data_IF_488732408414
#
_entry.id   IF_488732408414
#
_cell.length_a   1.000
_cell.length_b   1.000
_cell.length_c   1.000
_cell.angle_alpha   90.00
_cell.angle_beta   90.00
_cell.angle_gamma   90.00
#
_symmetry.space_group_name_H-M   'P 1'
#
loop_
_entity.id
_entity.type
_entity.pdbx_description
1 polymer ?
#
# COMPACT_ATOMS: atom_id res chain seq x y z
N UNK A 1 -14.58 -4.87 -7.82
CA UNK A 1 -13.08 -5.20 -6.88
C UNK A 1 -12.51 -3.87 -7.30
N UNK A 2 -12.44 -3.08 -6.18
CA UNK A 2 -11.73 -1.97 -5.73
C UNK A 2 -10.09 -2.45 -6.59
N UNK A 3 -9.59 -1.27 -7.57
CA UNK A 3 -8.02 -1.44 -7.95
C UNK A 3 -7.14 -0.88 -7.08
N UNK A 4 -6.42 -2.08 -6.41
CA UNK A 4 -5.62 -2.11 -5.44
C UNK A 4 -4.12 -0.78 -5.89
N UNK A 5 -4.01 -1.15 -7.29
CA UNK A 5 -3.02 -0.45 -7.84
C UNK A 5 -3.65 0.79 -8.75
N UNK A 6 -2.64 1.95 -8.61
CA UNK A 6 -2.94 3.26 -9.58
C UNK A 6 -2.19 2.92 -11.27
N UNK A 7 -1.11 2.37 -11.27
CA UNK A 7 -0.62 1.88 -12.04
C UNK A 7 -0.55 0.83 -13.21
N UNK A 8 -1.69 0.13 -12.57
CA UNK A 8 -1.66 -1.41 -13.55
C UNK A 8 -3.01 -1.10 -14.22
N UNK A 9 -3.11 -1.16 -15.28
CA UNK A 9 -4.64 -0.82 -16.60
C UNK A 9 -4.80 -2.60 -17.33
N UNK A 10 -6.00 -2.68 -17.42
CA UNK A 10 -6.34 -3.26 -17.92
C UNK A 10 -5.85 -4.07 -19.45
N UNK A 11 -4.92 -2.50 -19.94
CA UNK A 11 -4.59 -2.46 -21.51
C UNK A 11 -3.18 -3.15 -21.11
N UNK A 12 -2.28 -3.04 -19.86
CA UNK A 12 -1.28 -3.73 -19.67
C UNK A 12 -1.14 -5.41 -19.53
N UNK A 13 -0.03 -5.81 -20.78
CA UNK A 13 0.26 -7.16 -20.92
C UNK A 13 0.26 -7.80 -19.54
N UNK A 14 1.02 -7.81 -18.27
CA UNK A 14 0.87 -7.86 -16.96
C UNK A 14 -0.47 -8.15 -16.00
N UNK A 15 -1.44 -7.28 -16.55
CA UNK A 15 -2.53 -7.00 -15.81
C UNK A 15 -3.15 -7.96 -15.17
N UNK A 16 -3.91 -9.23 -15.90
CA UNK A 16 -3.93 -9.84 -15.40
C UNK A 16 -3.33 -10.84 -14.29
N UNK A 17 -2.11 -11.52 -14.49
CA UNK A 17 -1.42 -11.87 -13.62
C UNK A 17 -1.07 -11.10 -12.40
N UNK A 18 -0.97 -9.88 -12.58
CA UNK A 18 -1.17 -9.12 -10.97
C UNK A 18 -1.99 -9.40 -10.15
N UNK A 19 -3.27 -9.24 -11.08
CA UNK A 19 -4.82 -9.31 -10.26
C UNK A 19 -4.86 -10.53 -9.65
N UNK A 20 -4.01 -12.03 -10.68
CA UNK A 20 -4.41 -12.96 -9.28
C UNK A 20 -3.31 -12.69 -9.00
N UNK A 21 -2.11 -12.61 -8.89
CA UNK A 21 -1.26 -12.80 -7.60
C UNK A 21 -1.66 -12.35 -6.28
N UNK A 22 -2.19 -10.77 -6.41
CA UNK A 22 -2.94 -10.00 -5.46
C UNK A 22 -3.98 -11.15 -4.57
N UNK A 23 -4.61 -11.91 -5.07
CA UNK A 23 -5.33 -13.28 -4.46
C UNK A 23 -4.67 -14.12 -3.64
N UNK A 24 -3.34 -14.35 -4.27
CA UNK A 24 -2.88 -15.04 -3.72
C UNK A 24 -2.37 -14.65 -1.91
N UNK A 25 -3.05 -15.16 -1.00
CA UNK A 25 -2.51 -15.14 0.33
C UNK A 25 -1.47 -15.72 1.14
N UNK A 26 -0.53 -15.41 1.68
CA UNK A 26 0.84 -15.97 2.42
C UNK A 26 0.50 -16.54 3.72
N UNK A 27 -0.70 -16.06 4.42
CA UNK A 27 -1.03 -16.24 5.84
C UNK A 27 -1.99 -17.20 5.76
N UNK A 28 -2.38 -17.50 6.43
CA UNK A 28 -3.78 -18.34 7.03
C UNK A 28 -4.77 -17.38 7.20
N UNK A 29 -4.90 -16.73 8.03
CA UNK A 29 -6.02 -15.09 8.32
C UNK A 29 -6.10 -13.96 7.00
N UNK A 30 -5.67 -14.74 5.75
CA UNK A 30 -5.49 -13.86 4.57
C UNK A 30 -5.16 -12.43 4.83
N UNK A 31 -4.41 -11.63 5.56
CA UNK A 31 -3.99 -10.41 5.86
C UNK A 31 -3.41 -9.90 4.78
N UNK A 32 -1.98 -10.93 4.21
CA UNK A 32 -1.58 -9.93 3.65
C UNK A 32 -1.19 -11.09 2.45
N UNK A 33 -0.85 -10.30 0.89
CA UNK A 33 -1.36 -10.65 -0.25
C UNK A 33 0.69 -11.09 -1.05
N UNK A 34 0.72 -11.80 -1.77
CA UNK A 34 1.50 -12.31 -2.81
C UNK A 34 2.84 -10.72 -2.62
N UNK A 35 1.95 -10.05 -3.18
CA UNK A 35 2.51 -9.02 -3.83
C UNK A 35 2.49 -7.97 -2.52
N UNK A 36 3.67 -7.23 -2.05
CA UNK A 36 3.12 -5.97 -0.89
C UNK A 36 3.17 -4.71 -1.83
N UNK A 37 3.09 -3.36 -1.87
CA UNK A 37 3.26 -2.29 -1.85
C UNK A 37 4.41 -1.34 -1.86
N UNK A 38 5.83 -0.76 -2.65
CA UNK A 38 6.20 0.00 -2.52
C UNK A 38 5.68 1.33 -1.79
N UNK A 39 6.00 2.02 -0.70
CA UNK A 39 5.94 2.75 0.24
C UNK A 39 6.50 3.76 -0.51
N UNK A 40 5.40 4.87 -0.95
CA UNK A 40 6.34 6.39 -1.21
C UNK A 40 5.12 7.38 -0.64
N UNK A 41 6.06 8.58 -0.69
CA UNK A 41 5.57 9.61 -0.53
C UNK A 41 6.66 11.48 -0.99
N UNK A 42 7.57 10.86 -1.84
CA UNK A 42 8.07 12.21 -2.45
C UNK A 42 8.26 11.79 -3.79
N UNK A 43 7.88 13.23 -4.03
CA UNK A 43 7.09 13.53 -5.65
C UNK A 43 8.26 14.56 -6.15
N UNK A 44 7.96 14.32 -7.59
CA UNK A 44 8.91 15.66 -8.61
C UNK A 44 8.00 17.14 -8.18
N UNK A 45 9.20 17.87 -7.86
CA UNK A 45 8.39 19.33 -7.36
C UNK A 45 7.28 19.74 -8.26
N UNK A 46 6.13 20.37 -7.63
CA UNK A 46 5.29 20.49 -8.29
C UNK A 46 4.01 19.63 -8.81
N UNK A 47 4.90 17.98 -8.62
CA UNK A 47 3.21 17.17 -8.86
C UNK A 47 3.23 16.03 -7.86
N UNK A 48 3.24 16.87 -6.76
CA UNK A 48 2.32 16.13 -5.76
C UNK A 48 0.95 14.97 -5.75
N UNK A 49 0.36 14.39 -5.26
CA UNK A 49 -0.50 13.67 -4.67
C UNK A 49 -1.17 14.93 -4.15
N UNK A 50 -2.87 15.13 -4.87
CA UNK A 50 -3.82 16.11 -4.83
C UNK A 50 -5.33 15.19 -5.11
N UNK A 51 -6.04 15.77 -3.61
CA UNK A 51 -7.88 15.69 -3.73
C UNK A 51 -8.13 16.91 -4.35
N UNK A 52 -8.94 17.25 -5.41
CA UNK A 52 -9.87 18.13 -5.36
C UNK A 52 -11.00 17.95 -5.45
N UNK A 53 -12.45 18.56 -4.25
CA UNK A 53 -13.22 18.32 -4.33
C UNK A 53 -14.29 18.90 -5.03
N UNK A 54 -15.47 18.81 -5.46
CA UNK A 54 -16.28 19.96 -6.54
C UNK A 54 -17.85 19.13 -6.05
N UNK A 55 -18.81 20.09 -6.11
CA UNK A 55 -20.04 19.66 -6.62
C UNK A 55 -20.19 20.08 -7.47
N UNK A 56 -20.82 19.31 -8.24
CA UNK A 56 -21.54 19.73 -9.37
C UNK A 56 -22.72 20.45 -9.89
N UNK A 57 -22.80 21.64 -11.16
CA UNK A 57 -23.51 21.85 -11.70
C UNK A 57 -23.98 21.39 -12.49
N UNK A 58 -25.52 21.46 -12.99
CA UNK A 58 -26.14 20.67 -13.73
C UNK A 58 -25.16 20.72 -15.33
N UNK A 59 -25.28 19.39 -16.33
CA UNK A 59 -24.78 19.95 -17.37
C UNK A 59 -22.81 19.80 -17.53
N UNK A 60 -22.18 19.92 -15.99
CA UNK A 60 -20.61 20.52 -15.86
C UNK A 60 -20.08 18.75 -16.53
N UNK A 61 -19.51 19.56 -17.68
CA UNK A 61 -18.08 18.33 -18.14
C UNK A 61 -16.62 18.76 -17.61
N UNK A 62 -16.69 19.60 -17.10
CA UNK A 62 -14.96 20.03 -16.99
C UNK A 62 -15.19 20.76 -16.10
N UNK A 63 -13.68 20.70 -15.28
CA UNK A 63 -13.35 20.87 -13.90
C UNK A 63 -12.25 21.67 -13.89
N UNK A 64 -12.10 22.83 -13.44
CA UNK A 64 -10.87 24.12 -13.31
C UNK A 64 -10.19 23.46 -12.12
N UNK A 65 -8.67 23.10 -12.08
CA UNK A 65 -7.58 22.81 -11.02
C UNK A 65 -6.69 24.16 -11.47
N UNK A 66 -6.82 24.94 -10.67
CA UNK A 66 -5.80 25.89 -11.02
C UNK A 66 -4.35 25.85 -10.61
N UNK A 67 -3.43 25.33 -11.77
CA UNK A 67 -1.85 25.50 -11.99
C UNK A 67 -1.82 24.12 -12.56
N UNK A 68 -3.01 22.96 -12.77
CA UNK A 68 -2.82 22.22 -13.33
C UNK A 68 -2.17 21.63 -14.63
N UNK A 69 -0.92 21.02 -14.68
CA UNK A 69 -0.29 20.88 -15.95
C UNK A 69 -0.43 18.92 -16.09
N UNK A 70 -0.81 18.58 -17.39
CA UNK A 70 -0.81 17.25 -17.81
C UNK A 70 0.48 16.42 -17.58
N UNK A 71 0.50 15.29 -17.16
CA UNK A 71 2.00 14.60 -17.13
C UNK A 71 1.89 12.97 -17.45
N UNK A 72 2.38 12.69 -18.28
CA UNK A 72 2.23 11.08 -19.04
C UNK A 72 2.59 10.03 -18.34
N UNK A 73 3.31 10.49 -16.63
CA UNK A 73 3.79 9.48 -15.81
C UNK A 73 2.14 9.59 -14.52
N UNK A 74 1.38 10.76 -14.59
CA UNK A 74 0.34 10.76 -13.60
C UNK A 74 -0.69 10.02 -13.78
N UNK A 75 -1.19 9.65 -12.83
CA UNK A 75 -2.76 8.75 -13.24
C UNK A 75 -3.64 10.01 -12.36
N UNK A 76 -4.27 10.08 -13.55
CA UNK A 76 -5.60 10.99 -12.79
C UNK A 76 -7.35 10.16 -13.01
N UNK A 77 -7.44 10.27 -11.56
CA UNK A 77 -9.02 9.40 -11.39
C UNK A 77 -10.04 10.31 -10.73
N UNK A 78 -11.57 10.29 -11.57
CA UNK A 78 -12.46 11.23 -11.20
C UNK A 78 -13.31 9.95 -10.40
N UNK A 79 -13.32 10.57 -9.04
CA UNK A 79 -14.58 9.85 -8.26
C UNK A 79 -16.21 11.20 -8.46
N UNK A 80 -17.32 10.19 -8.67
CA UNK A 80 -18.74 10.69 -9.21
C UNK A 80 -19.14 10.30 -8.29
N UNK A 81 -19.68 10.96 -6.94
CA UNK A 81 -20.61 9.89 -5.96
C UNK A 81 -20.48 8.62 -5.64
N UNK A 82 -18.70 8.79 -5.40
CA UNK A 82 -17.44 7.34 -5.26
C UNK A 82 -17.34 6.33 -6.57
N UNK A 83 -17.99 6.45 -7.63
CA UNK A 83 -17.87 5.47 -8.71
C UNK A 83 -16.88 6.38 -9.76
N UNK A 84 -15.42 5.27 -9.58
CA UNK A 84 -14.11 6.27 -10.57
C UNK A 84 -14.26 5.96 -11.88
N UNK A 85 -13.89 6.93 -12.52
CA UNK A 85 -14.22 7.15 -13.95
C UNK A 85 -12.24 7.95 -14.58
N UNK A 86 -12.24 7.26 -15.58
CA UNK A 86 -11.27 8.25 -16.16
C UNK A 86 -11.20 9.08 -16.79
N UNK A 87 -10.27 9.88 -16.68
CA UNK A 87 -11.15 11.08 -17.79
C UNK A 87 -10.81 11.37 -19.14
N UNK A 88 -11.57 12.08 -20.06
CA UNK A 88 -11.45 11.91 -21.50
C UNK A 88 -10.39 12.95 -21.89
N UNK A 89 -10.02 13.30 -21.13
CA UNK A 89 -9.20 14.73 -21.58
C UNK A 89 -8.66 15.35 -20.63
N UNK A 90 -7.34 15.65 -20.80
CA UNK A 90 -6.60 16.41 -19.70
C UNK A 90 -6.24 17.32 -20.42
N UNK A 91 -5.83 18.73 -19.52
CA UNK A 91 -5.69 20.05 -20.37
C UNK A 91 -5.42 20.33 -19.15
N UNK A 92 -4.39 21.77 -19.53
CA UNK A 92 -3.96 22.53 -18.72
C UNK A 92 -5.27 23.29 -17.86
N UNK A 93 -4.83 23.97 -16.38
CA UNK A 93 -5.93 23.94 -15.44
C UNK A 93 -7.27 23.15 -15.65
N UNK A 94 -7.65 22.14 -16.41
CA UNK A 94 -8.66 21.87 -16.54
C UNK A 94 -8.71 20.22 -16.73
N UNK A 95 -9.67 19.46 -16.31
CA UNK A 95 -9.74 17.57 -15.96
C UNK A 95 -11.47 17.74 -16.78
N UNK A 96 -10.96 16.88 -17.77
CA UNK A 96 -12.67 16.63 -18.71
C UNK A 96 -13.06 15.40 -18.19
N UNK A 97 -14.35 15.49 -18.29
CA UNK A 97 -14.73 13.93 -18.31
C UNK A 97 -16.21 14.03 -19.36
N UNK A 98 -16.48 12.39 -19.91
CA UNK A 98 -16.99 12.50 -21.09
C UNK A 98 -18.24 12.36 -20.92
N UNK A 99 -19.46 12.71 -19.93
CA UNK A 99 -20.18 12.84 -20.08
C UNK A 99 -21.06 13.66 -19.02
N UNK A 100 -22.12 14.47 -19.30
CA UNK A 100 -22.59 15.33 -18.74
C UNK A 100 -22.96 15.30 -17.48
N UNK A 101 -22.86 15.90 -16.30
CA UNK A 101 -23.07 15.23 -15.03
C UNK A 101 -24.63 15.84 -14.90
N UNK A 102 -25.32 15.44 -13.46
CA UNK A 102 -26.76 15.72 -12.89
C UNK A 102 -25.73 17.06 -12.04
N UNK A 103 -26.48 18.19 -11.46
CA UNK A 103 -26.67 18.59 -10.58
C UNK A 103 -26.48 18.00 -9.39
N UNK A 104 -25.74 18.64 -7.93
CA UNK A 104 -25.62 18.16 -7.30
C UNK A 104 -25.13 16.95 -6.70
N UNK A 105 -24.24 16.41 -7.61
CA UNK A 105 -23.26 15.37 -7.51
C UNK A 105 -21.75 15.63 -6.91
N UNK A 106 -21.63 15.02 -5.90
CA UNK A 106 -19.95 14.74 -5.44
C UNK A 106 -18.98 14.80 -6.44
N UNK A 107 -17.64 15.65 -6.44
CA UNK A 107 -17.09 15.25 -7.66
C UNK A 107 -15.43 14.90 -6.91
N UNK A 108 -14.61 13.96 -6.92
CA UNK A 108 -13.44 13.81 -6.04
C UNK A 108 -12.18 13.69 -7.39
N UNK A 109 -11.43 14.82 -7.64
CA UNK A 109 -10.55 14.38 -9.00
C UNK A 109 -9.00 14.24 -7.72
N UNK A 110 -8.79 12.96 -7.84
CA UNK A 110 -7.08 12.63 -7.67
C UNK A 110 -6.81 12.63 -8.46
N UNK A 111 -5.44 13.30 -8.28
CA UNK A 111 -4.53 13.70 -9.18
C UNK A 111 -3.33 12.90 -8.11
N UNK A 112 -3.36 11.48 -8.88
CA UNK A 112 -2.12 10.56 -8.22
C UNK A 112 -0.57 11.04 -7.85
N UNK A 113 0.01 12.06 -9.00
CA UNK A 113 1.75 12.58 -8.40
C UNK A 113 2.17 12.12 -9.85
N UNK A 114 3.66 12.60 -9.56
CA UNK A 114 4.60 12.07 -10.27
C UNK A 114 5.95 11.68 -9.00
N UNK A 115 6.00 10.28 -8.56
CA UNK A 115 6.87 10.07 -7.44
C UNK A 115 8.02 10.34 -8.01
N UNK A 116 8.67 10.64 -7.53
CA UNK A 116 9.91 10.92 -7.76
C UNK A 116 11.33 9.50 -7.14
N UNK A 117 11.89 8.89 -8.41
CA UNK A 117 12.42 7.75 -8.03
C UNK A 117 14.21 7.90 -7.85
N UNK A 118 14.60 7.31 -7.41
CA UNK A 118 15.83 7.20 -7.42
C UNK A 118 16.67 6.93 -9.02
N UNK A 119 17.10 7.88 -9.09
CA UNK A 119 18.20 7.90 -10.55
C UNK A 119 19.57 6.64 -10.51
N UNK A 120 18.73 6.07 -11.71
CA UNK A 120 20.34 4.68 -11.56
C UNK A 120 20.11 4.35 -12.85
N UNK A 121 21.15 4.28 -13.62
CA UNK A 121 21.32 4.12 -15.29
C UNK A 121 21.33 2.35 -15.75
N UNK A 122 20.43 1.73 -14.96
CA UNK A 122 20.36 0.39 -14.74
C UNK A 122 21.19 -0.50 -15.10
N UNK A 123 22.73 -0.35 -14.90
CA UNK A 123 23.31 -1.16 -14.60
C UNK A 123 23.67 -1.86 -13.66
N UNK A 124 24.17 -3.01 -13.14
CA UNK A 124 23.92 -3.91 -12.16
C UNK A 124 24.30 -3.30 -10.75
N UNK A 125 25.47 -1.95 -10.98
CA UNK A 125 25.55 -1.15 -9.65
C UNK A 125 25.00 -0.12 -9.13
N UNK A 126 23.91 0.37 -10.44
CA UNK A 126 23.41 1.50 -9.97
C UNK A 126 21.70 1.37 -10.67
N UNK A 127 21.22 0.50 -9.97
CA UNK A 127 19.66 -0.04 -10.31
C UNK A 127 18.84 0.94 -9.60
N UNK A 128 17.82 1.63 -10.63
CA UNK A 128 16.71 1.92 -10.55
C UNK A 128 15.73 1.47 -9.55
N UNK A 129 15.96 0.90 -8.15
CA UNK A 129 15.64 0.74 -6.61
C UNK A 129 14.31 0.54 -6.34
N UNK A 130 14.20 2.05 -6.17
CA UNK A 130 13.20 2.70 -5.10
C UNK A 130 12.16 3.63 -5.60
N UNK A 131 11.22 4.19 -5.30
CA UNK A 131 10.27 5.04 -5.52
C UNK A 131 11.06 6.08 -3.89
N UNK A 132 11.42 7.35 -4.43
CA UNK A 132 11.67 8.07 -2.88
C UNK A 132 10.79 8.38 -2.02
N UNK A 133 11.21 8.22 -0.43
CA UNK A 133 10.59 8.30 0.72
C UNK A 133 11.45 9.78 1.13
N UNK A 134 10.43 10.48 1.76
CA UNK A 134 10.73 12.15 2.36
C UNK A 134 10.86 11.75 3.90
N UNK A 135 11.63 12.01 4.33
CA UNK A 135 11.87 12.34 5.95
C UNK A 135 11.22 13.02 6.73
N UNK A 136 10.15 13.65 5.84
CA UNK A 136 9.16 14.16 6.78
C UNK A 136 7.68 13.81 8.17
N UNK A 137 7.37 14.27 8.94
CA UNK A 137 6.87 13.58 9.80
C UNK A 137 5.25 12.76 9.53
N UNK A 138 5.67 11.93 9.21
CA UNK A 138 4.06 11.03 8.78
C UNK A 138 2.95 11.10 9.88
N UNK A 139 1.68 11.42 9.60
CA UNK A 139 1.31 11.53 10.10
C UNK A 139 -0.39 10.86 9.72
N UNK A 140 -1.10 10.15 10.21
CA UNK A 140 -2.25 9.57 9.69
C UNK A 140 -3.66 11.16 9.34
N UNK A 141 -3.92 11.08 8.40
CA UNK A 141 -4.76 12.01 7.72
C UNK A 141 -5.84 12.34 8.69
N UNK A 142 -6.13 12.88 10.03
CA UNK A 142 -7.31 13.82 10.64
C UNK A 142 -8.16 14.74 10.33
N UNK A 143 -9.39 14.50 11.21
CA UNK A 143 -10.25 15.55 11.09
C UNK A 143 -10.86 15.54 12.59
N UNK A 144 -10.81 16.97 13.16
CA UNK A 144 -11.69 16.72 14.56
C UNK A 144 -13.10 16.77 14.08
N UNK A 145 -13.62 15.62 14.52
CA UNK A 145 -15.24 16.21 14.65
C UNK A 145 -15.94 17.33 15.20
N UNK A 146 -17.34 17.63 14.80
CA UNK A 146 -18.39 18.57 15.22
C UNK A 146 -18.56 18.65 17.20
N UNK A 147 -18.67 17.72 17.14
CA UNK A 147 -19.33 16.77 18.62
C UNK A 147 -18.18 15.98 19.36
N UNK A 148 -16.73 16.30 18.93
CA UNK A 148 -15.82 15.36 19.44
C UNK A 148 -15.54 15.96 21.28
N UNK A 149 -15.79 16.97 21.77
CA UNK A 149 -15.53 17.24 23.38
C UNK A 149 -16.68 16.39 24.01
N UNK A 150 -17.54 15.73 23.43
CA UNK A 150 -18.91 14.84 23.68
C UNK A 150 -19.00 13.60 23.52
N UNK A 151 -17.69 13.26 22.35
CA UNK A 151 -17.50 11.76 21.73
C UNK A 151 -17.22 10.52 22.65
N UNK A 152 -18.68 9.80 22.60
CA UNK A 152 -18.91 8.70 23.25
C UNK A 152 -17.86 7.34 22.73
N UNK A 153 -16.77 7.01 22.80
CA UNK A 153 -16.94 5.39 22.00
C UNK A 153 -17.71 4.23 22.82
N UNK A 154 -18.52 3.50 21.99
CA UNK A 154 -18.94 2.11 22.42
C UNK A 154 -18.55 1.18 22.33
N UNK A 155 -17.39 0.24 23.34
CA UNK A 155 -17.32 -0.66 23.17
C UNK A 155 -18.01 -1.79 23.00
N UNK A 156 -19.51 -1.91 22.97
CA UNK A 156 -20.53 -2.67 23.12
C UNK A 156 -20.79 -2.95 21.54
N UNK A 157 -20.57 -2.25 20.66
CA UNK A 157 -21.14 -2.13 18.83
C UNK A 157 -22.72 -1.83 19.06
N UNK A 158 -23.40 -1.49 20.09
CA UNK A 158 -24.84 -1.43 20.08
C UNK A 158 -25.19 -0.07 19.48
N UNK A 159 -24.41 0.89 19.43
CA UNK A 159 -24.28 2.17 18.57
C UNK A 159 -23.44 2.03 17.51
N UNK A 160 -23.91 1.80 16.16
CA UNK A 160 -23.07 1.42 15.26
C UNK A 160 -22.70 2.96 14.53
N UNK A 161 -20.94 2.89 14.67
CA UNK A 161 -19.96 3.94 13.98
C UNK A 161 -20.01 3.64 12.74
N UNK A 162 -20.18 4.50 12.03
CA UNK A 162 -19.70 4.31 10.22
C UNK A 162 -19.02 5.28 9.58
N UNK A 163 -18.03 5.09 8.65
CA UNK A 163 -17.40 6.20 8.03
C UNK A 163 -17.58 5.08 6.61
N UNK A 164 -18.00 6.13 5.62
CA UNK A 164 -18.07 5.65 4.19
C UNK A 164 -17.32 6.96 3.57
N UNK A 165 -16.92 6.47 2.65
CA UNK A 165 -15.68 6.76 1.79
C UNK A 165 -15.87 6.55 0.42
N UNK A 166 -16.18 7.46 -0.63
CA UNK A 166 -16.32 6.89 -1.79
C UNK A 166 -17.52 5.68 -2.44
N UNK A 167 -18.59 6.25 -1.15
CA UNK A 167 -19.36 4.92 -1.61
C UNK A 167 -19.18 3.61 -0.95
N UNK A 168 -17.79 3.43 -0.58
CA UNK A 168 -17.23 2.25 0.33
C UNK A 168 -17.47 2.56 1.44
N UNK A 169 -18.12 1.36 2.63
CA UNK A 169 -17.91 1.76 4.04
C UNK A 169 -16.45 1.30 4.24
N UNK A 170 -16.01 1.69 5.16
CA UNK A 170 -14.67 1.90 5.77
C UNK A 170 -14.39 0.46 6.79
N UNK A 171 -13.83 0.17 7.16
CA UNK A 171 -13.39 -0.52 8.46
C UNK A 171 -12.77 -0.21 9.59
N UNK A 172 -13.55 -0.51 10.62
CA UNK A 172 -13.73 0.46 11.76
C UNK A 172 -12.24 -0.39 12.62
N UNK A 173 -11.00 -0.40 12.84
CA UNK A 173 -10.33 -0.06 13.51
C UNK A 173 -9.95 0.01 15.25
N UNK A 174 -9.83 -0.67 15.82
CA UNK A 174 -9.81 -0.43 17.35
C UNK A 174 -8.43 -0.10 17.32
N UNK A 175 -7.74 1.00 18.01
CA UNK A 175 -6.67 1.56 18.61
C UNK A 175 -6.40 1.37 20.04
N UNK A 176 -6.03 0.35 20.49
CA UNK A 176 -5.25 0.32 21.45
C UNK A 176 -3.98 0.95 21.80
N UNK A 177 -3.80 2.09 22.65
CA UNK A 177 -2.54 2.74 23.11
C UNK A 177 -1.95 2.54 24.24
N UNK A 178 -0.81 1.97 24.31
CA UNK A 178 0.18 1.79 25.00
C UNK A 178 0.33 2.98 25.88
N UNK A 179 0.52 2.47 27.73
CA UNK A 179 0.74 4.06 28.50
C UNK A 179 1.89 4.58 27.80
N UNK A 180 2.32 6.24 27.78
CA UNK A 180 3.37 6.80 27.15
C UNK A 180 3.78 6.47 25.55
N UNK A 181 2.97 5.85 24.91
CA UNK A 181 2.96 5.65 23.15
C UNK A 181 2.18 7.10 22.81
N UNK A 182 2.84 7.48 21.97
CA UNK A 182 1.88 8.44 20.95
C UNK A 182 1.12 8.16 19.62
N UNK A 183 0.07 8.77 19.88
CA UNK A 183 -1.42 8.09 19.26
C UNK A 183 -0.87 7.66 17.57
N UNK A 184 0.00 8.84 17.07
CA UNK A 184 0.84 8.22 15.87
C UNK A 184 1.26 6.51 15.46
N UNK A 185 2.04 6.68 16.61
CA UNK A 185 2.85 5.05 16.96
C UNK A 185 1.77 4.11 16.89
N UNK A 186 0.93 4.19 17.89
CA UNK A 186 -0.68 3.50 17.65
C UNK A 186 -1.26 3.22 16.52
N UNK A 187 -1.53 4.41 15.70
CA UNK A 187 -2.11 4.50 14.76
C UNK A 187 -0.85 3.44 13.64
N UNK A 188 0.04 3.76 13.74
CA UNK A 188 0.87 3.51 12.84
C UNK A 188 0.64 1.59 12.94
N UNK A 189 1.15 0.99 14.34
CA UNK A 189 0.68 -0.54 14.62
C UNK A 189 -0.78 -1.05 14.20
N UNK A 190 -1.58 -0.08 14.64
CA UNK A 190 -2.74 -0.69 14.27
C UNK A 190 -3.41 -0.50 12.73
N UNK A 191 -3.42 0.50 12.00
CA UNK A 191 -3.77 0.80 10.69
C UNK A 191 -2.28 0.36 9.87
N UNK A 192 -1.31 0.87 9.99
CA UNK A 192 -0.29 -0.08 8.94
C UNK A 192 -0.70 0.60 7.37
N UNK A 193 -0.55 0.08 6.70
CA UNK A 193 -0.24 -0.76 5.28
C UNK A 193 -2.16 -0.83 4.76
N UNK A 194 -3.24 -0.81 5.73
CA UNK A 194 -4.24 -0.49 5.50
C UNK A 194 -4.88 0.21 4.42
N UNK A 195 -5.48 0.21 3.83
CA UNK A 195 -6.08 0.98 2.48
C UNK A 195 -7.94 1.87 2.64
N UNK A 196 -8.33 0.94 3.38
CA UNK A 196 -9.91 1.14 3.63
C UNK A 196 -10.50 0.88 5.32
N UNK A 197 -9.45 1.32 6.09
CA UNK A 197 -9.75 1.62 7.67
C UNK A 197 -9.93 3.30 7.81
N UNK A 198 -10.69 3.01 9.60
CA UNK A 198 -11.05 4.24 10.14
C UNK A 198 -10.52 3.85 11.82
N UNK A 199 -10.32 5.04 12.84
CA UNK A 199 -10.91 5.24 13.59
C UNK A 199 -11.04 6.39 14.18
N UNK A 200 -11.58 6.52 15.45
CA UNK A 200 -12.14 7.39 16.15
C UNK A 200 -11.52 7.52 17.74
N UNK A 201 -10.87 8.39 17.89
CA UNK A 201 -9.77 8.66 19.03
C UNK A 201 -10.08 9.98 19.68
N UNK A 202 -10.94 10.17 21.04
CA UNK A 202 -11.37 11.34 21.65
C UNK A 202 -12.34 12.48 20.77
N UNK A 203 -12.87 11.64 20.03
CA UNK A 203 -13.91 12.76 18.58
C UNK A 203 -12.65 13.28 17.86
N UNK A 204 -11.87 12.57 16.93
CA UNK A 204 -11.00 12.75 16.12
C UNK A 204 -11.19 11.71 15.33
N UNK A 205 -11.16 11.92 14.14
CA UNK A 205 -11.48 11.05 13.23
C UNK A 205 -10.37 10.73 12.41
N UNK A 206 -9.23 9.67 12.04
CA UNK A 206 -8.45 8.99 11.64
C UNK A 206 -8.57 7.73 10.65
N UNK A 207 -7.94 8.31 9.37
CA UNK A 207 -7.94 6.94 8.34
C UNK A 207 -6.55 7.22 7.92
N UNK A 208 -6.70 5.90 7.03
CA UNK A 208 -5.61 5.51 6.05
C UNK A 208 -5.34 6.66 5.21
N UNK A 209 -3.85 6.29 5.04
CA UNK A 209 -3.25 7.25 4.60
C UNK A 209 -3.61 7.39 2.94
N UNK A 210 -4.03 6.74 1.95
CA UNK A 210 -4.37 6.45 0.55
C UNK A 210 -5.71 7.27 0.83
N UNK A 211 -6.42 7.73 1.88
CA UNK A 211 -7.84 8.45 2.03
C UNK A 211 -7.99 9.90 2.18
N UNK A 212 -6.24 10.17 2.28
CA UNK A 212 -6.09 11.72 2.58
C UNK A 212 -7.08 12.99 1.48
N UNK A 213 -7.49 13.85 2.05
CA UNK A 213 -8.33 14.68 1.26
C UNK A 213 -9.13 14.24 0.68
N UNK A 214 -9.88 13.07 0.62
CA UNK A 214 -11.19 12.89 0.12
C UNK A 214 -12.17 13.33 1.35
N UNK A 215 -13.27 13.16 1.07
CA UNK A 215 -14.64 13.54 1.97
C UNK A 215 -15.04 12.19 2.09
N UNK A 216 -15.31 12.27 3.70
CA UNK A 216 -15.96 10.98 4.17
C UNK A 216 -17.04 11.22 5.09
N UNK A 217 -18.01 10.56 5.08
CA UNK A 217 -19.21 10.75 5.79
C UNK A 217 -19.31 10.02 7.23
N UNK A 218 -19.44 10.22 8.23
CA UNK A 218 -19.05 9.46 9.39
C UNK A 218 -20.41 9.63 10.43
N UNK A 219 -20.56 8.97 10.84
CA UNK A 219 -21.73 8.28 12.16
C UNK A 219 -20.95 7.81 13.45
N UNK A 220 -21.57 8.80 14.38
CA UNK A 220 -20.60 9.08 15.73
C UNK A 220 -21.86 8.81 16.79
N UNK A 221 -21.03 8.40 18.08
CA UNK A 221 -21.78 8.82 19.20
C UNK A 221 -21.27 9.84 19.91
N UNK A 222 -22.39 10.67 20.51
CA UNK A 222 -21.73 11.36 21.25
C UNK A 222 -22.89 11.90 22.24
N UNK A 223 -22.49 12.20 23.63
CA UNK A 223 -23.45 12.45 24.66
C UNK A 223 -24.12 13.67 24.57
N UNK A 224 -25.28 14.01 25.04
CA UNK A 224 -26.32 14.53 25.11
C UNK A 224 -26.90 14.27 26.62
N UNK A 225 -26.29 15.39 27.40
CA UNK A 225 -26.86 15.40 28.92
C UNK A 225 -26.91 14.04 29.23
N UNK A 226 -28.09 13.27 29.89
CA UNK A 226 -27.49 11.49 30.39
C UNK A 226 -27.18 10.40 29.25
N UNK A 227 -27.99 11.39 27.86
CA UNK A 227 -28.45 9.98 26.85
C UNK A 227 -27.05 10.06 25.66
N UNK A 228 -26.65 8.87 25.08
CA UNK A 228 -25.88 9.09 24.29
C UNK A 228 -26.23 8.77 22.97
N UNK A 229 -26.15 9.93 22.17
CA UNK A 229 -27.33 10.36 20.38
C UNK A 229 -25.96 10.03 19.35
N UNK A 230 -26.19 9.52 18.36
CA UNK A 230 -25.16 9.21 17.01
C UNK A 230 -25.89 10.52 16.36
N UNK A 231 -24.71 11.10 16.06
CA UNK A 231 -24.38 12.21 14.71
C UNK A 231 -24.24 11.30 13.85
N UNK A 232 -25.23 11.73 12.68
CA UNK A 232 -25.33 11.13 11.14
C UNK A 232 -24.89 11.86 10.22
N UNK A 233 -24.16 11.17 9.47
CA UNK A 233 -23.93 11.74 7.81
C UNK A 233 -23.06 13.28 8.27
N UNK A 234 -22.23 13.52 9.12
CA UNK A 234 -20.93 14.54 9.42
C UNK A 234 -20.38 14.66 7.82
N UNK A 235 -20.16 14.85 7.13
CA UNK A 235 -19.33 15.27 5.83
C UNK A 235 -18.18 16.14 6.17
N UNK A 236 -17.27 15.52 6.83
CA UNK A 236 -15.37 16.07 7.01
C UNK A 236 -14.51 15.34 5.76
N UNK A 237 -13.28 16.29 5.53
CA UNK A 237 -12.63 15.95 5.10
C UNK A 237 -10.95 15.78 5.61
N UNK A 238 -10.92 15.05 6.48
CA UNK A 238 -9.30 14.43 7.15
C UNK A 238 -8.01 15.12 5.95
N UNK A 239 -6.99 15.48 6.88
CA UNK A 239 -5.84 15.92 6.20
C UNK A 239 -4.34 15.49 6.74
N UNK A 240 -3.95 15.32 6.10
CA UNK A 240 -2.19 15.54 6.64
C UNK A 240 -1.30 15.76 5.64
N UNK A 241 -0.31 16.63 5.95
CA UNK A 241 0.83 17.25 5.46
C UNK A 241 1.68 15.97 4.89
N UNK A 242 1.81 15.07 5.20
CA UNK A 242 2.59 14.53 5.16
C UNK A 242 2.07 12.95 5.42
N UNK A 243 2.20 11.90 4.38
CA UNK A 243 1.04 10.72 4.07
C UNK A 243 2.42 9.48 3.33
N UNK A 244 2.00 8.45 3.78
CA UNK A 244 3.03 7.58 2.99
C UNK A 244 1.83 6.83 2.23
N UNK A 245 2.26 6.56 0.56
CA UNK A 245 1.02 6.37 0.26
C UNK A 245 1.61 4.97 -0.41
N UNK A 246 0.71 3.84 -0.56
CA UNK A 246 1.04 2.31 -0.97
C UNK A 246 0.27 1.58 -1.71
N UNK A 247 -0.57 2.37 -2.96
CA UNK A 247 -1.40 1.97 -3.68
C UNK A 247 -0.77 2.08 -5.60
N UNK A 248 0.79 1.54 -5.45
CA UNK A 248 1.03 1.45 -6.43
C UNK A 248 2.15 0.28 -6.74
N UNK A 249 2.16 -0.66 -7.75
CA UNK A 249 3.13 -1.57 -7.94
C UNK A 249 3.95 -1.12 -8.59
N UNK A 250 4.20 -0.24 -9.41
CA UNK A 250 5.90 0.35 -10.10
C UNK A 250 6.39 -1.04 -10.98
N UNK A 251 5.61 -0.94 -11.83
CA UNK A 251 5.78 -1.86 -12.99
C UNK A 251 7.38 -1.59 -13.27
N UNK A 252 7.91 -0.42 -14.04
CA UNK A 252 9.05 -0.36 -14.22
C UNK A 252 10.32 -0.10 -14.04
N UNK A 253 10.27 -0.65 -12.66
CA UNK A 253 11.56 -0.57 -11.31
C UNK A 253 12.52 -1.83 -11.90
N UNK A 254 13.41 -1.16 -11.77
CA UNK A 254 14.33 -2.58 -11.63
C UNK A 254 14.58 -3.13 -10.17
N UNK A 255 14.59 -4.72 -10.01
CA UNK A 255 14.74 -5.36 -8.60
C UNK A 255 16.00 -5.68 -8.64
N UNK A 256 15.93 -5.42 -7.16
CA UNK A 256 17.74 -6.03 -6.15
C UNK A 256 17.00 -7.43 -6.34
N UNK A 257 18.55 -8.12 -6.05
CA UNK A 257 18.24 -9.46 -5.81
C UNK A 257 17.63 -9.57 -4.66
N UNK A 258 18.00 -8.77 -3.12
CA UNK A 258 17.38 -9.02 -2.10
C UNK A 258 15.88 -9.23 -2.53
N UNK A 259 15.32 -8.17 -3.33
CA UNK A 259 13.79 -8.09 -3.33
C UNK A 259 13.04 -9.11 -4.30
N UNK A 260 14.01 -9.83 -5.24
CA UNK A 260 13.47 -10.69 -5.80
C UNK A 260 13.33 -11.58 -5.09
N UNK A 261 14.68 -12.15 -4.11
CA UNK A 261 14.33 -13.28 -3.13
C UNK A 261 14.04 -13.00 -2.38
N UNK A 262 12.94 -11.94 -1.51
CA UNK A 262 11.69 -11.71 -0.66
C UNK A 262 10.47 -11.83 -1.44
N UNK A 263 10.16 -12.07 -2.77
CA UNK A 263 9.16 -12.32 -3.47
C UNK A 263 9.08 -14.36 -3.42
N UNK A 264 10.32 -14.72 -3.85
CA UNK A 264 10.44 -16.11 -3.99
C UNK A 264 10.09 -16.74 -2.39
N UNK A 265 10.67 -15.77 -1.57
CA UNK A 265 10.37 -16.47 0.16
C UNK A 265 8.65 -16.13 0.52
N UNK A 266 7.77 -14.95 -0.09
CA UNK A 266 6.40 -14.45 -0.14
C UNK A 266 6.17 -16.01 -1.00
N UNK A 267 6.45 -16.53 -1.90
CA UNK A 267 6.04 -17.82 -2.61
C UNK A 267 5.88 -18.99 -2.01
N UNK A 268 7.22 -19.29 -1.64
CA UNK A 268 7.87 -19.99 0.15
C UNK A 268 6.53 -20.19 0.78
N UNK A 269 6.25 -19.54 1.84
CA UNK A 269 5.37 -18.76 2.70
C UNK A 269 4.03 -19.32 2.24
N UNK A 270 3.48 -19.15 1.38
CA UNK A 270 2.21 -19.29 0.37
C UNK A 270 2.13 -20.91 0.12
N UNK A 271 3.13 -21.63 -0.15
CA UNK A 271 3.33 -23.04 -0.60
C UNK A 271 2.67 -23.90 0.85
N UNK A 272 3.79 -23.32 1.58
CA UNK A 272 3.45 -24.35 3.04
C UNK A 272 2.49 -23.52 4.04
N UNK A 273 1.82 -22.42 3.62
CA UNK A 273 0.33 -22.32 4.12
C UNK A 273 -0.63 -23.28 3.24
N UNK A 274 -0.35 -23.81 2.12
CA UNK A 274 -1.60 -24.86 1.32
C UNK A 274 -1.34 -25.60 1.38
N UNK A 275 -0.06 -26.27 1.57
CA UNK A 275 0.40 -27.78 1.67
C UNK A 275 1.20 -28.20 2.42
N UNK A 276 0.82 -27.58 4.14
CA UNK A 276 1.48 -28.40 4.79
C UNK A 276 0.52 -27.47 6.07
N UNK A 277 0.59 -28.73 7.30
CA UNK A 277 -0.46 -28.34 8.19
C UNK A 277 0.06 -27.23 9.24
N UNK A 278 1.62 -27.18 9.31
CA UNK A 278 2.38 -26.47 10.54
C UNK A 278 2.34 -25.16 9.79
N UNK A 279 1.98 -24.85 8.28
CA UNK A 279 2.12 -23.47 8.06
C UNK A 279 4.03 -23.44 7.69
N UNK A 280 4.10 -22.48 7.57
CA UNK A 280 5.47 -21.42 7.53
C UNK A 280 5.94 -21.32 8.90
N UNK A 281 7.50 -21.58 9.15
CA UNK A 281 8.22 -21.21 10.42
C UNK A 281 9.28 -20.99 9.77
N UNK A 282 9.57 -19.08 10.07
CA UNK A 282 11.33 -19.00 9.91
C UNK A 282 12.19 -19.34 11.05
N UNK A 283 13.38 -19.65 10.31
CA UNK A 283 14.66 -19.44 11.14
C UNK A 283 14.93 -18.01 11.65
N UNK A 284 15.40 -18.09 12.62
CA UNK A 284 15.82 -16.76 13.00
C UNK A 284 17.00 -16.71 12.37
N UNK A 285 17.64 -15.18 11.85
CA UNK A 285 18.27 -14.83 11.90
C UNK A 285 20.08 -15.53 12.11
N UNK A 286 20.12 -15.78 13.58
CA UNK A 286 20.99 -16.16 13.67
C UNK A 286 21.37 -18.01 14.09
N UNK A 287 20.09 -18.64 13.40
CA UNK A 287 20.24 -20.04 12.92
C UNK A 287 20.54 -20.29 11.55
N UNK A 288 20.90 -19.28 10.48
CA UNK A 288 21.14 -19.08 8.93
C UNK A 288 22.53 -19.88 9.18
N UNK A 289 22.66 -21.16 9.02
CA UNK A 289 23.71 -22.35 9.18
C UNK A 289 24.73 -22.22 7.79
N UNK A 290 24.34 -21.50 6.50
CA UNK A 290 24.92 -20.72 5.38
C UNK A 290 25.87 -19.70 5.98
N UNK A 291 27.53 -20.15 5.18
CA UNK A 291 28.05 -19.31 4.97
C UNK A 291 28.03 -18.36 3.98
N UNK A 292 27.93 -16.78 4.49
CA UNK A 292 27.82 -15.52 3.24
C UNK A 292 28.37 -14.72 3.91
N UNK A 293 29.54 -14.27 2.75
CA UNK A 293 30.31 -13.26 2.89
C UNK A 293 30.64 -12.07 3.15
N UNK A 294 29.40 -11.84 2.52
CA UNK A 294 28.67 -10.36 2.82
C UNK A 294 27.21 -10.08 3.60
N UNK A 295 27.03 -11.41 4.70
CA UNK A 295 26.19 -11.32 5.18
C UNK A 295 25.54 -10.35 6.52
N UNK A 296 26.82 -9.49 6.68
CA UNK A 296 26.54 -8.23 7.10
C UNK A 296 26.31 -6.79 6.43
N UNK A 297 26.15 -7.09 5.20
CA UNK A 297 25.62 -5.83 4.31
C UNK A 297 23.42 -6.66 4.43
N UNK A 298 23.58 -7.70 4.94
CA UNK A 298 22.24 -8.38 5.15
C UNK A 298 21.24 -8.05 6.27
N UNK A 299 22.41 -7.99 7.42
CA UNK A 299 21.65 -8.18 8.49
C UNK A 299 20.80 -6.92 8.65
N UNK A 300 20.30 -6.20 9.74
CA UNK A 300 19.62 -5.22 10.17
C UNK A 300 18.96 -4.62 9.01
N UNK A 301 18.75 -5.08 7.57
CA UNK A 301 17.76 -4.60 6.57
C UNK A 301 16.29 -5.49 6.49
N UNK A 302 15.41 -4.87 6.28
CA UNK A 302 13.84 -5.05 6.42
C UNK A 302 13.64 -6.11 5.43
N UNK A 303 14.91 -6.65 4.85
CA UNK A 303 14.86 -7.98 3.91
C UNK A 303 15.45 -9.14 4.87
N UNK A 304 16.35 -8.79 5.65
CA UNK A 304 17.29 -9.78 5.98
C UNK A 304 16.86 -11.32 6.44
N UNK A 305 15.42 -11.18 7.32
CA UNK A 305 14.98 -12.52 7.67
C UNK A 305 14.25 -13.54 6.29
N UNK A 306 14.06 -12.52 5.79
CA UNK A 306 12.96 -13.16 4.20
C UNK A 306 14.38 -14.24 3.28
N UNK A 307 15.47 -13.50 3.31
CA UNK A 307 16.52 -13.41 2.18
C UNK A 307 17.48 -14.40 2.73
N UNK A 308 17.49 -14.54 3.99
CA UNK A 308 18.55 -15.27 4.67
C UNK A 308 17.71 -16.94 4.76
N UNK A 309 16.40 -16.59 5.44
CA UNK A 309 15.91 -18.06 5.28
C UNK A 309 15.76 -18.78 3.97
N UNK A 310 15.72 -18.05 2.92
CA UNK A 310 15.41 -18.85 1.76
C UNK A 310 16.88 -19.15 0.84
N UNK A 311 17.91 -18.29 1.51
CA UNK A 311 18.90 -18.89 1.28
C UNK A 311 19.94 -19.97 1.56
N UNK A 312 18.78 -20.35 3.04
CA UNK A 312 19.66 -21.52 3.33
C UNK A 312 18.81 -22.87 3.75
N UNK A 313 18.05 -22.92 2.41
CA UNK A 313 16.94 -23.92 2.27
C UNK A 313 17.90 -24.55 1.50
N UNK A 314 18.14 -26.05 1.47
CA UNK A 314 18.70 -27.24 1.04
C UNK A 314 17.46 -28.14 0.23
N UNK A 315 18.59 -28.52 -1.27
CA UNK A 315 17.46 -29.85 -1.71
C UNK A 315 17.71 -31.17 -0.76
N UNK A 316 16.85 -32.29 -1.19
CA UNK A 316 17.14 -33.77 -0.14
C UNK A 316 18.39 -33.88 -0.22
N UNK A 317 19.06 -33.87 -1.28
CA UNK A 317 20.57 -34.25 -1.21
C UNK A 317 21.39 -33.58 -0.04
N UNK A 318 21.23 -32.39 0.61
CA UNK A 318 21.68 -31.69 1.50
C UNK A 318 22.48 -30.32 0.86
N UNK A 319 22.55 -30.02 -0.87
CA UNK A 319 22.63 -29.08 -1.59
C UNK A 319 21.71 -27.91 -1.23
N UNK A 320 22.47 -26.85 -0.97
CA UNK A 320 22.02 -24.98 -0.95
C UNK A 320 21.16 -25.15 -2.21
N UNK A 321 19.71 -24.89 -2.24
CA UNK A 321 19.07 -24.36 -3.53
C UNK A 321 19.34 -23.08 -4.17
N UNK A 322 19.96 -22.10 -3.40
CA UNK A 322 20.16 -20.95 -4.19
C UNK A 322 21.91 -20.86 -4.22
N UNK A 323 22.46 -20.74 -5.67
CA UNK A 323 23.86 -20.47 -5.88
C UNK A 323 24.46 -19.32 -4.96
N UNK A 324 25.58 -18.89 -4.48
CA UNK A 324 26.18 -17.86 -4.51
C UNK A 324 27.59 -17.46 -5.40
N UNK A 325 27.99 -16.24 -5.31
CA UNK A 325 29.02 -15.95 -6.09
C UNK A 325 30.59 -16.75 -5.86
N UNK A 326 31.14 -16.90 -6.65
CA UNK A 326 33.21 -17.86 -6.48
C UNK A 326 33.35 -16.95 -4.84
N UNK A 327 33.25 -15.59 -4.85
CA UNK A 327 33.34 -15.08 -3.41
C UNK A 327 32.79 -15.38 -1.98
N UNK A 328 31.43 -16.46 -2.17
CA UNK A 328 30.75 -16.81 -1.20
C UNK A 328 29.93 -15.19 -0.55
N UNK A 329 29.61 -14.43 -1.87
CA UNK A 329 28.76 -13.08 -1.84
C UNK A 329 27.68 -13.83 -2.49
N UNK A 330 26.24 -12.98 -2.10
CA UNK A 330 25.39 -13.01 -2.33
C UNK A 330 24.68 -11.51 -3.04
N UNK A 331 25.52 -10.42 -2.40
CA UNK A 331 25.36 -9.09 -3.25
C UNK A 331 23.82 -8.75 -3.24
N UNK A 332 23.02 -8.52 -2.52
CA UNK A 332 21.78 -8.33 -2.05
C UNK A 332 21.06 -6.65 -2.58
N UNK A 333 21.96 -5.90 -2.98
CA UNK A 333 21.42 -4.62 -3.12
C UNK A 333 22.04 -4.29 -5.05
N UNK A 334 22.87 -5.16 -5.65
CA UNK A 334 22.57 -5.84 -7.33
C UNK A 334 21.50 -6.03 -8.22
N UNK A 335 21.50 -5.54 -9.09
CA UNK A 335 20.28 -5.73 -9.83
C UNK A 335 20.42 -6.89 -10.19
N UNK A 336 19.07 -7.70 -10.37
CA UNK A 336 19.16 -9.26 -10.62
C UNK A 336 18.87 -9.19 -11.97
N UNK A 337 19.61 -9.86 -12.79
CA UNK A 337 19.52 -10.12 -14.40
C UNK A 337 18.69 -10.80 -14.67
N UNK A 338 18.62 -11.03 -15.98
CA UNK A 338 17.88 -11.87 -16.76
C UNK A 338 18.06 -13.30 -16.75
N UNK A 339 19.43 -13.89 -16.56
CA UNK A 339 20.12 -15.03 -16.51
C UNK A 339 20.09 -15.66 -14.85
N UNK A 340 20.22 -14.51 -13.88
CA UNK A 340 20.04 -15.10 -12.96
C UNK A 340 18.58 -15.11 -12.36
N UNK A 341 17.54 -14.23 -12.72
CA UNK A 341 16.32 -14.63 -12.26
C UNK A 341 15.64 -15.75 -13.01
N UNK A 342 16.33 -16.42 -14.14
CA UNK A 342 15.90 -17.41 -14.59
C UNK A 342 16.40 -18.45 -13.97
N UNK A 343 17.83 -18.61 -13.48
CA UNK A 343 18.44 -19.48 -12.63
C UNK A 343 17.44 -19.86 -11.33
N UNK A 344 17.13 -18.96 -10.84
CA UNK A 344 16.58 -18.39 -9.56
C UNK A 344 15.36 -19.01 -9.38
N UNK A 345 14.66 -18.73 -10.38
CA UNK A 345 12.82 -19.68 -10.87
C UNK A 345 12.85 -21.02 -11.02
N UNK A 346 14.02 -21.40 -11.50
CA UNK A 346 14.09 -22.38 -12.10
C UNK A 346 14.55 -23.73 -10.91
N UNK A 347 15.03 -23.25 -9.90
CA UNK A 347 15.68 -24.04 -8.91
C UNK A 347 14.78 -23.77 -7.46
N UNK A 348 14.13 -22.54 -7.83
CA UNK A 348 12.85 -22.55 -7.22
C UNK A 348 11.72 -23.29 -7.07
N UNK A 349 11.58 -24.30 -8.12
CA UNK A 349 10.27 -24.75 -8.98
C UNK A 349 11.05 -25.94 -8.64
N UNK A 350 12.13 -26.52 -8.84
CA UNK A 350 12.58 -27.49 -8.72
C UNK A 350 12.22 -27.98 -7.42
N UNK A 351 12.94 -27.20 -6.14
CA UNK A 351 12.96 -27.06 -4.69
C UNK A 351 11.38 -27.52 -4.19
N UNK A 352 10.46 -26.80 -5.06
CA UNK A 352 9.12 -26.52 -4.30
C UNK A 352 7.99 -28.14 -4.91
N UNK A 353 8.90 -28.87 -6.31
CA UNK A 353 8.22 -29.72 -6.68
C UNK A 353 8.61 -31.00 -5.59
N UNK A 354 10.29 -31.28 -5.57
CA UNK A 354 10.84 -31.48 -4.96
C UNK A 354 9.87 -32.06 -3.31
N UNK A 355 9.96 -30.64 -2.45
CA UNK A 355 9.26 -30.39 -1.21
C UNK A 355 7.98 -30.70 -1.41
N UNK A 356 7.06 -30.63 -2.12
CA UNK A 356 5.78 -30.19 -1.76
C UNK A 356 4.87 -30.99 -2.78
N UNK A 357 5.55 -31.77 -3.50
CA UNK A 357 4.69 -33.20 -4.18
C UNK A 357 4.91 -34.65 -2.99
#
# INVERSE_FOLDING_TARGET
MTKKWLDVSPKDWFYRSVLEADKIFIDSKREETLFTPKRYNKFVTGKSRKVYNFTTTGGQTKFHIKGYKPDSRETVVVYVDGVPYNPTKLEKDYVHVGFPMAGNKQVSICLSGVVQMHQGDHTPKNCQTYPLTSTCSLAYPSKKLEMSKKYVFDLRYSLNEVAVCMSKKLTRVNVDKAEGESIQAALTRSIGDKDDCFTIIDGVLYVSYNLNQFPIYVNYNYKSGAVVKNRQKEKVVPSSKCVMNNDRFFPNITVSRAEFFVILQRMRKSLYGKYTDRGYHPNSVDKTERHISDRKKIVGKWYSEDVLNILDEKFNDGCYVFPLYEDNSFQPEVCVTKAEAVVYLHRFSEWALERFR
#
